data_IF_919235008020
#
_entry.id   IF_919235008020
#
_cell.length_a   1.000
_cell.length_b   1.000
_cell.length_c   1.000
_cell.angle_alpha   90.00
_cell.angle_beta   90.00
_cell.angle_gamma   90.00
#
_symmetry.space_group_name_H-M   'P 1'
#
loop_
_entity.id
_entity.type
_entity.pdbx_description
1 polymer ?
#
# COMPACT_ATOMS: atom_id res chain seq x y z
N UNK A 1 5.71 -24.96 8.79
CA UNK A 1 5.96 -23.63 8.44
C UNK A 1 6.16 -23.06 7.39
N UNK A 2 5.10 -23.01 6.16
CA UNK A 2 5.80 -23.11 5.05
C UNK A 2 6.62 -21.59 4.76
N UNK A 3 7.40 -21.11 4.34
CA UNK A 3 8.43 -20.15 4.33
C UNK A 3 7.92 -19.55 2.55
N UNK A 4 6.79 -19.02 2.87
CA UNK A 4 6.44 -18.06 1.48
C UNK A 4 7.65 -17.14 1.01
N UNK A 5 8.19 -17.78 0.17
CA UNK A 5 9.45 -17.02 -0.94
C UNK A 5 8.58 -15.61 -1.12
N UNK A 6 9.59 -14.53 -0.45
CA UNK A 6 9.21 -13.43 -0.63
C UNK A 6 9.08 -13.27 -2.44
N UNK A 7 7.56 -12.30 -2.69
CA UNK A 7 7.14 -12.36 -4.16
C UNK A 7 8.09 -10.91 -4.28
N UNK A 8 8.21 -11.05 -5.96
CA UNK A 8 8.70 -10.03 -6.57
C UNK A 8 8.20 -8.79 -7.50
N UNK A 9 8.47 -8.06 -7.81
CA UNK A 9 7.88 -7.17 -9.00
C UNK A 9 7.55 -7.96 -10.31
N UNK A 10 8.12 -9.57 -10.52
CA UNK A 10 8.09 -10.48 -11.73
C UNK A 10 7.08 -10.96 -11.24
N UNK A 11 6.65 -11.54 -10.25
CA UNK A 11 5.37 -11.76 -9.37
C UNK A 11 4.18 -11.20 -9.78
N UNK A 12 4.21 -10.10 -9.43
CA UNK A 12 2.91 -8.93 -9.58
C UNK A 12 3.25 -8.71 -10.99
N UNK A 13 3.99 -8.37 -11.64
CA UNK A 13 3.98 -8.40 -13.26
C UNK A 13 2.71 -9.86 -13.84
N UNK A 14 3.29 -10.71 -13.42
CA UNK A 14 2.53 -12.20 -13.74
C UNK A 14 0.85 -12.26 -13.62
N UNK A 15 0.63 -11.30 -11.87
CA UNK A 15 -0.20 -11.57 -11.48
C UNK A 15 -1.23 -10.43 -12.46
N UNK A 16 -0.63 -9.31 -12.85
CA UNK A 16 -1.35 -8.04 -13.19
C UNK A 16 -1.98 -8.52 -14.81
N UNK A 17 -1.30 -9.58 -15.75
CA UNK A 17 -1.51 -10.27 -16.85
C UNK A 17 -2.61 -11.32 -16.38
N UNK A 18 -2.49 -12.73 -15.49
CA UNK A 18 -3.15 -13.00 -15.56
C UNK A 18 -4.53 -12.73 -15.00
N UNK A 19 -4.99 -11.63 -14.45
CA UNK A 19 -6.14 -11.21 -13.90
C UNK A 19 -6.90 -10.07 -14.70
N UNK A 20 -5.50 -9.82 -15.98
CA UNK A 20 -6.48 -9.05 -16.91
C UNK A 20 -6.43 -7.45 -16.67
N UNK A 21 -5.52 -6.97 -15.06
CA UNK A 21 -5.83 -5.58 -14.80
C UNK A 21 -5.13 -4.76 -15.50
N UNK A 22 -5.90 -3.70 -15.30
CA UNK A 22 -5.24 -2.26 -16.81
C UNK A 22 -3.92 -1.67 -15.48
N UNK A 23 -3.27 -2.70 -15.78
CA UNK A 23 -1.66 -1.80 -14.52
C UNK A 23 -0.63 -1.83 -15.23
N UNK A 24 0.29 -0.96 -15.01
CA UNK A 24 1.59 -1.18 -15.64
C UNK A 24 2.80 -0.87 -14.63
N UNK A 25 4.13 -2.00 -14.37
CA UNK A 25 4.69 -1.37 -13.25
C UNK A 25 5.75 -0.12 -14.55
N UNK A 26 5.63 0.52 -13.66
CA UNK A 26 7.21 1.50 -14.25
C UNK A 26 8.32 1.47 -13.49
N UNK A 27 9.44 1.11 -13.63
CA UNK A 27 10.97 0.85 -13.33
C UNK A 27 11.19 2.93 -12.96
N UNK A 28 11.56 3.24 -11.91
CA UNK A 28 11.82 4.49 -11.67
C UNK A 28 13.51 3.97 -11.26
N UNK A 29 14.31 5.21 -11.45
CA UNK A 29 15.70 5.09 -11.32
C UNK A 29 15.77 6.05 -9.86
N UNK A 30 14.91 6.83 -9.77
CA UNK A 30 14.89 7.70 -8.33
C UNK A 30 14.17 7.10 -7.18
N UNK A 31 14.74 7.03 -5.85
CA UNK A 31 14.13 6.31 -5.03
C UNK A 31 13.12 6.74 -4.78
N UNK A 32 12.07 6.68 -4.43
CA UNK A 32 10.56 7.05 -4.32
C UNK A 32 9.71 6.69 -2.89
N UNK A 33 10.55 6.94 -1.81
CA UNK A 33 10.36 5.81 -0.20
C UNK A 33 9.36 7.28 0.31
N UNK A 34 8.94 8.43 0.22
CA UNK A 34 8.00 9.23 0.26
C UNK A 34 6.99 9.83 -1.12
N UNK A 35 6.08 9.93 -0.36
CA UNK A 35 4.92 10.62 -1.51
C UNK A 35 5.32 12.03 -2.25
N UNK A 36 6.18 13.09 -1.68
CA UNK A 36 6.93 13.78 -2.43
C UNK A 36 7.98 13.41 -3.87
N UNK A 37 8.73 12.56 -2.87
CA UNK A 37 9.67 11.85 -3.87
C UNK A 37 9.58 10.87 -5.39
N UNK A 38 7.80 10.05 -4.79
CA UNK A 38 7.24 9.32 -5.83
C UNK A 38 6.58 10.15 -7.07
N UNK A 39 5.60 11.81 -6.20
CA UNK A 39 5.29 12.05 -7.32
C UNK A 39 6.43 13.36 -8.06
N UNK A 40 7.51 13.36 -8.00
CA UNK A 40 8.65 14.24 -8.53
C UNK A 40 8.85 13.23 -9.77
N UNK A 41 9.15 11.87 -8.98
CA UNK A 41 9.50 11.16 -10.10
C UNK A 41 8.79 10.42 -11.21
N UNK A 42 7.46 10.89 -10.89
CA UNK A 42 7.04 10.25 -11.64
C UNK A 42 6.07 11.07 -12.67
N UNK A 43 6.09 13.09 -12.07
CA UNK A 43 5.44 14.22 -12.66
C UNK A 43 4.06 14.34 -12.39
N UNK A 44 3.38 13.53 -11.58
CA UNK A 44 2.12 13.86 -11.01
C UNK A 44 2.12 14.79 -9.63
N UNK A 45 0.72 15.18 -9.41
CA UNK A 45 0.66 15.88 -8.04
C UNK A 45 0.53 14.64 -6.86
N UNK A 46 1.39 14.86 -5.60
CA UNK A 46 1.82 13.96 -4.49
C UNK A 46 0.03 13.78 -4.43
N UNK A 47 -1.29 14.19 -4.26
CA UNK A 47 -2.73 13.55 -3.82
C UNK A 47 -2.60 12.43 -5.08
N UNK A 48 -2.52 12.28 -6.33
CA UNK A 48 -2.21 10.79 -6.86
C UNK A 48 -1.51 9.62 -6.43
N UNK A 49 -0.64 10.29 -5.52
CA UNK A 49 0.19 8.93 -4.86
C UNK A 49 -0.48 8.39 -3.74
N UNK A 50 -0.82 6.90 -3.58
CA UNK A 50 -1.43 6.21 -3.17
C UNK A 50 -0.34 5.61 -1.93
N UNK A 51 -0.61 5.20 -0.91
CA UNK A 51 -0.23 4.84 0.86
C UNK A 51 -1.11 3.67 0.46
N UNK A 52 -0.79 2.09 0.92
CA UNK A 52 -0.85 0.64 1.32
C UNK A 52 -0.27 0.94 2.33
N UNK A 53 -1.15 0.82 3.96
CA UNK A 53 -0.57 0.83 5.02
C UNK A 53 -1.02 -0.44 5.85
N UNK A 54 -0.53 -1.87 5.98
CA UNK A 54 -0.47 -2.71 7.21
C UNK A 54 -0.93 -2.37 8.18
N UNK A 55 -1.90 -2.69 9.31
CA UNK A 55 -2.16 -2.47 10.38
C UNK A 55 -2.66 -4.24 10.75
N UNK A 56 -2.46 -4.49 12.07
CA UNK A 56 -2.39 -5.54 12.83
C UNK A 56 -3.35 -5.44 14.03
N UNK A 57 -4.59 -6.33 13.58
CA UNK A 57 -5.53 -5.98 14.80
C UNK A 57 -5.70 -7.85 15.15
N UNK A 58 -5.97 -8.24 16.38
CA UNK A 58 -5.61 -9.26 17.25
C UNK A 58 -5.26 -10.37 16.41
N UNK A 59 -3.61 -9.49 15.84
CA UNK A 59 -2.73 -10.47 14.88
C UNK A 59 -3.43 -10.85 13.66
N UNK A 60 -4.72 -10.49 13.10
CA UNK A 60 -5.18 -10.09 11.85
C UNK A 60 -4.53 -9.14 11.15
N UNK A 61 -4.08 -9.20 9.91
CA UNK A 61 -3.94 -7.77 8.80
C UNK A 61 -4.71 -7.46 8.20
N UNK A 62 -4.65 -5.86 8.45
CA UNK A 62 -5.72 -5.32 7.71
C UNK A 62 -5.11 -4.22 6.45
N UNK A 63 -5.22 -3.84 5.07
CA UNK A 63 -4.03 -3.19 4.53
C UNK A 63 -5.19 -1.97 4.32
N UNK A 64 -4.90 -1.08 4.43
CA UNK A 64 -5.49 0.10 4.01
C UNK A 64 -4.88 1.10 3.19
N UNK A 65 -5.75 1.43 2.02
CA UNK A 65 -5.23 2.20 0.89
C UNK A 65 -5.64 3.45 1.20
N UNK A 66 -4.79 4.69 1.27
CA UNK A 66 -5.17 6.03 1.24
C UNK A 66 -4.35 6.97 0.58
N UNK A 67 -4.66 8.47 0.17
CA UNK A 67 -3.82 9.23 -0.66
C UNK A 67 -2.66 9.39 0.35
N UNK A 68 -1.73 9.72 -0.36
CA UNK A 68 -0.45 10.08 -0.21
C UNK A 68 -0.18 10.80 1.08
N UNK A 69 -0.78 12.07 1.19
CA UNK A 69 -0.36 12.99 1.88
C UNK A 69 -1.48 13.21 3.42
N UNK A 70 -2.63 12.44 3.19
CA UNK A 70 -3.33 12.20 4.31
C UNK A 70 -3.00 11.54 5.42
N UNK A 71 -3.46 11.02 6.88
CA UNK A 71 -2.78 10.16 7.60
C UNK A 71 -4.27 9.52 7.89
N UNK A 72 -4.13 7.93 8.18
CA UNK A 72 -5.23 7.18 8.11
C UNK A 72 -5.66 7.36 9.93
N UNK A 73 -6.85 8.07 10.22
CA UNK A 73 -7.57 8.11 11.81
C UNK A 73 -7.58 6.49 12.02
N UNK A 74 -6.47 6.51 12.70
CA UNK A 74 -6.81 4.66 13.36
C UNK A 74 -7.91 4.74 14.80
N UNK A 75 -8.92 6.09 14.72
CA UNK A 75 -9.83 6.07 15.98
C UNK A 75 -10.72 5.50 14.73
N UNK A 76 -11.18 6.06 13.47
CA UNK A 76 -12.35 5.35 12.66
C UNK A 76 -11.83 4.18 12.15
N UNK A 77 -10.56 3.61 12.04
CA UNK A 77 -10.95 2.22 11.95
C UNK A 77 -10.90 0.91 13.00
N UNK A 78 -10.63 1.82 14.16
CA UNK A 78 -10.86 0.81 15.70
C UNK A 78 -12.24 0.75 15.53
N UNK A 79 -13.04 1.73 15.31
CA UNK A 79 -14.45 2.02 15.11
C UNK A 79 -15.16 1.38 14.32
N UNK A 80 -14.87 1.14 12.74
CA UNK A 80 -15.53 0.50 12.00
C UNK A 80 -14.65 -1.16 12.46
N UNK A 81 -13.78 -1.81 13.00
CA UNK A 81 -13.80 -2.91 13.17
C UNK A 81 -14.10 -3.26 14.62
N UNK A 82 -15.22 -2.16 14.96
CA UNK A 82 -15.46 -2.62 16.31
C UNK A 82 -14.78 -2.97 17.65
N UNK A 83 -13.17 -2.81 17.78
CA UNK A 83 -12.39 -2.46 18.22
C UNK A 83 -12.17 -1.54 19.38
N UNK A 84 -11.89 -1.75 20.77
CA UNK A 84 -11.63 -0.86 21.84
C UNK A 84 -10.19 -0.44 21.72
N UNK A 85 -9.63 0.30 22.17
CA UNK A 85 -8.02 0.70 22.40
C UNK A 85 -7.63 -0.42 23.60
N UNK A 86 -7.24 -1.56 22.73
CA UNK A 86 -6.27 -2.02 23.83
C UNK A 86 -5.23 -0.99 24.43
N UNK A 87 -5.67 -1.22 25.55
CA UNK A 87 -5.03 -0.57 26.77
C UNK A 87 -3.22 -0.76 26.55
#
# INVERSE_FOLDING_TARGET
METSSLLSSADLQRFIEAQQIEATILPLAEHTSTVPDAARALGVEPEQIIKSLVFLVHDEPLLVINNGLAKVDRRKVADWLGVGKNR
#
